data_IF_431047099501
#
_entry.id   IF_431047099501
#
_cell.length_a   1.000
_cell.length_b   1.000
_cell.length_c   1.000
_cell.angle_alpha   90.00
_cell.angle_beta   90.00
_cell.angle_gamma   90.00
#
_symmetry.space_group_name_H-M   'P 1'
#
loop_
_entity.id
_entity.type
_entity.pdbx_description
1 polymer ?
#
# COMPACT_ATOMS: atom_id res chain seq x y z
N UNK A 1 12.34 -7.60 12.09
CA UNK A 1 10.80 -7.79 12.51
C UNK A 1 10.07 -7.70 11.27
N UNK A 2 10.21 -8.35 10.30
CA UNK A 2 10.15 -8.29 8.33
C UNK A 2 8.67 -8.82 7.94
N UNK A 3 7.87 -9.65 9.10
CA UNK A 3 6.84 -10.24 8.60
C UNK A 3 6.06 -10.79 9.99
N UNK A 4 4.87 -9.95 9.93
CA UNK A 4 3.78 -9.88 10.74
C UNK A 4 2.54 -10.85 10.60
N UNK A 5 2.78 -12.59 9.79
CA UNK A 5 1.80 -13.39 9.70
C UNK A 5 0.31 -12.57 10.80
N UNK A 6 0.59 -12.59 12.35
CA UNK A 6 -0.57 -12.30 12.98
C UNK A 6 -1.91 -11.58 12.30
N UNK A 7 -1.16 -10.25 11.74
CA UNK A 7 -1.82 -9.41 11.38
C UNK A 7 -2.68 -9.29 9.96
N UNK A 8 -2.53 -10.68 9.14
CA UNK A 8 -3.23 -10.71 8.03
C UNK A 8 -4.01 -12.75 8.37
N UNK A 9 -4.15 -12.83 9.20
CA UNK A 9 -5.23 -14.25 9.91
C UNK A 9 -6.26 -13.96 8.86
N UNK A 10 -7.15 -15.12 8.41
CA UNK A 10 -8.28 -15.27 7.86
C UNK A 10 -9.25 -14.24 8.56
N UNK A 11 -9.94 -14.72 10.05
CA UNK A 11 -10.38 -13.50 10.76
C UNK A 11 -9.88 -11.61 10.47
N UNK A 12 -9.21 -11.82 10.31
CA UNK A 12 -9.23 -9.95 9.96
C UNK A 12 -9.20 -9.66 8.41
N UNK A 13 -8.16 -10.57 7.47
CA UNK A 13 -9.21 -10.44 5.80
C UNK A 13 -10.64 -10.63 5.56
N UNK A 14 -10.95 -11.38 6.75
CA UNK A 14 -13.07 -11.09 6.65
C UNK A 14 -13.38 -9.69 6.88
N UNK A 15 -12.81 -8.83 7.82
CA UNK A 15 -13.49 -7.74 8.20
C UNK A 15 -12.66 -6.88 7.24
N UNK A 16 -11.78 -6.82 6.33
CA UNK A 16 -11.18 -5.43 5.25
C UNK A 16 -9.46 -5.94 5.19
N UNK A 17 -8.97 -4.98 4.63
CA UNK A 17 -7.70 -5.52 4.23
C UNK A 17 -6.98 -3.65 4.10
N UNK A 18 -5.82 -3.61 4.52
CA UNK A 18 -4.86 -2.65 4.64
C UNK A 18 -3.68 -2.67 3.81
N UNK A 19 -2.95 -2.23 2.78
CA UNK A 19 -1.92 -2.13 2.37
C UNK A 19 -1.28 -0.52 2.93
N UNK A 20 0.31 -0.89 3.49
CA UNK A 20 1.13 -0.01 3.71
C UNK A 20 2.16 0.16 2.81
N UNK A 21 2.34 0.82 2.61
CA UNK A 21 3.33 1.35 1.35
C UNK A 21 4.60 2.23 1.76
N UNK A 22 5.90 1.57 2.14
CA UNK A 22 6.66 2.60 2.51
C UNK A 22 7.12 3.75 1.68
N UNK A 23 8.09 4.43 2.50
CA UNK A 23 9.04 5.11 1.36
C UNK A 23 9.78 4.90 0.58
N UNK A 24 10.72 5.62 -0.46
CA UNK A 24 11.96 4.66 -1.46
C UNK A 24 13.28 4.18 -0.84
N UNK A 25 13.12 4.59 1.01
CA UNK A 25 14.33 3.73 1.74
C UNK A 25 13.42 2.22 2.71
N UNK A 26 12.61 1.95 1.74
CA UNK A 26 11.82 0.73 2.62
C UNK A 26 11.52 0.63 3.94
N UNK A 27 10.97 -0.67 4.18
CA UNK A 27 10.56 -0.60 5.77
C UNK A 27 10.53 0.09 6.76
N UNK A 28 10.57 0.84 7.49
CA UNK A 28 10.88 1.78 8.47
C UNK A 28 9.80 1.71 9.51
N UNK A 29 10.58 2.24 10.87
CA UNK A 29 10.04 2.50 11.96
C UNK A 29 8.51 3.39 11.98
N UNK A 30 8.86 4.53 10.82
CA UNK A 30 7.57 5.26 10.43
C UNK A 30 6.18 4.41 10.08
N UNK A 31 6.49 3.27 9.43
CA UNK A 31 5.32 2.36 8.61
C UNK A 31 4.92 1.50 9.89
N UNK A 32 5.90 1.18 10.48
CA UNK A 32 5.19 0.11 11.80
C UNK A 32 5.25 1.04 12.93
N UNK A 33 4.63 1.83 12.31
CA UNK A 33 3.67 3.08 13.76
C UNK A 33 3.17 3.71 13.26
N UNK A 34 2.80 3.17 11.75
CA UNK A 34 1.25 3.47 11.31
C UNK A 34 0.40 2.47 11.93
N UNK A 35 0.73 0.71 11.62
CA UNK A 35 0.51 -0.27 11.96
C UNK A 35 0.01 -0.27 13.69
N UNK A 36 1.32 0.22 14.26
CA UNK A 36 0.63 0.68 16.01
C UNK A 36 -0.53 1.23 16.15
N UNK A 37 -0.58 2.54 15.18
CA UNK A 37 -1.58 3.43 15.90
C UNK A 37 -3.04 2.72 15.27
N UNK A 38 -3.18 1.60 13.94
CA UNK A 38 -3.76 1.14 13.51
C UNK A 38 -4.60 0.03 14.47
N UNK A 39 -3.49 -0.39 15.04
CA UNK A 39 -3.64 -1.55 16.22
C UNK A 39 -4.38 -0.91 17.21
N UNK A 40 -3.38 0.18 17.85
CA UNK A 40 -4.02 1.05 19.03
C UNK A 40 -5.69 1.31 19.02
N UNK A 41 -6.03 2.22 17.70
CA UNK A 41 -7.54 2.35 17.38
C UNK A 41 -8.47 1.01 17.12
N UNK A 42 -7.67 -0.12 17.41
CA UNK A 42 -8.54 -1.56 17.17
C UNK A 42 -9.11 -1.50 16.10
N UNK A 43 -8.45 -1.67 14.81
CA UNK A 43 -8.57 -1.69 13.48
C UNK A 43 -8.57 -2.90 13.03
N UNK A 44 -9.80 -3.59 12.52
CA UNK A 44 -9.90 -4.78 12.61
C UNK A 44 -9.55 -5.99 11.44
N UNK A 45 -9.49 -5.16 10.33
CA UNK A 45 -8.56 -5.33 9.10
C UNK A 45 -7.23 -6.22 8.94
N UNK A 46 -7.16 -6.81 8.26
CA UNK A 46 -5.81 -6.92 7.76
C UNK A 46 -5.05 -6.32 7.78
N UNK A 47 -3.81 -6.02 8.02
CA UNK A 47 -2.66 -5.60 7.89
C UNK A 47 -1.41 -6.13 7.20
N UNK A 48 -0.91 -5.61 6.07
CA UNK A 48 0.53 -6.06 5.28
C UNK A 48 1.29 -4.58 5.48
N UNK A 49 2.32 -4.71 5.86
CA UNK A 49 3.43 -3.84 5.07
C UNK A 49 4.03 -4.21 3.96
N UNK A 50 3.84 -3.87 2.52
CA UNK A 50 4.11 -4.15 1.31
C UNK A 50 5.80 -3.19 1.35
N UNK A 51 6.84 -3.70 1.23
CA UNK A 51 8.18 -3.32 0.97
C UNK A 51 8.42 -3.27 -0.49
N UNK A 52 7.95 -2.37 -1.13
CA UNK A 52 7.77 -2.23 -2.91
C UNK A 52 9.39 -2.36 -3.20
N UNK A 53 10.62 -1.91 -2.16
CA UNK A 53 11.47 -0.89 -2.09
C UNK A 53 12.74 -2.22 -2.47
N UNK A 54 13.65 -1.88 -3.45
CA UNK A 54 15.33 -2.58 -2.87
C UNK A 54 16.01 -2.67 -1.60
N UNK A 55 15.44 -1.80 -0.86
CA UNK A 55 15.59 -1.57 0.54
C UNK A 55 16.60 -0.45 0.49
N UNK A 56 17.11 0.49 1.57
CA UNK A 56 17.61 1.59 1.89
C UNK A 56 18.92 1.73 0.84
N UNK A 57 19.79 0.82 0.59
CA UNK A 57 20.81 0.94 -0.22
C UNK A 57 20.33 1.02 -1.94
N UNK A 58 19.63 1.04 -2.27
CA UNK A 58 18.87 1.33 -3.18
C UNK A 58 17.52 2.52 -3.56
N UNK A 59 17.70 3.09 -2.50
CA UNK A 59 16.86 4.10 -2.44
C UNK A 59 16.58 5.43 -3.39
N UNK A 60 17.57 5.61 -3.93
CA UNK A 60 18.03 6.76 -5.48
C UNK A 60 17.31 6.14 -6.33
N UNK A 61 17.23 4.58 -6.74
CA UNK A 61 16.58 4.30 -7.93
C UNK A 61 15.14 3.49 -7.16
N UNK A 62 14.51 3.38 -6.00
CA UNK A 62 13.55 3.28 -5.77
C UNK A 62 12.70 4.80 -6.05
N UNK A 63 13.68 5.97 -6.01
CA UNK A 63 12.68 7.51 -6.42
C UNK A 63 12.59 7.23 -7.54
N UNK A 64 13.61 6.81 -8.43
CA UNK A 64 13.44 7.08 -10.10
C UNK A 64 13.28 6.03 -11.38
N UNK A 65 13.01 4.96 -10.88
CA UNK A 65 13.02 3.32 -11.42
C UNK A 65 11.53 3.42 -12.06
N UNK A 66 11.08 4.33 -12.82
CA UNK A 66 9.60 4.49 -13.65
C UNK A 66 9.27 3.05 -13.75
N UNK A 67 9.93 2.19 -14.61
CA UNK A 67 9.24 0.85 -14.87
C UNK A 67 9.22 -0.05 -13.50
N UNK A 68 10.27 -0.28 -12.42
CA UNK A 68 9.77 -0.76 -11.64
C UNK A 68 8.92 -0.42 -10.56
N UNK A 69 8.71 0.94 -10.73
CA UNK A 69 6.82 1.92 -10.10
C UNK A 69 6.00 0.91 -10.60
N UNK A 70 5.89 0.83 -12.19
CA UNK A 70 4.66 -0.09 -12.89
C UNK A 70 4.78 -1.44 -12.53
N UNK A 71 6.02 -1.88 -12.14
CA UNK A 71 6.01 -3.63 -11.82
C UNK A 71 5.02 -3.72 -10.70
N UNK A 72 5.63 -2.88 -9.57
CA UNK A 72 5.19 -2.92 -8.21
C UNK A 72 3.39 -2.43 -8.20
N UNK A 73 3.41 -1.76 -9.06
CA UNK A 73 1.85 -0.90 -8.64
C UNK A 73 0.99 -2.34 -9.32
N UNK A 74 1.79 -2.97 -10.78
CA UNK A 74 0.58 -4.25 -11.26
C UNK A 74 0.41 -5.47 -9.68
N UNK A 75 1.56 -5.17 -9.14
CA UNK A 75 1.77 -6.75 -8.37
C UNK A 75 0.81 -6.03 -6.93
N UNK A 76 0.47 -5.29 -6.82
CA UNK A 76 -0.55 -4.52 -6.09
C UNK A 76 -1.72 -4.88 -5.91
N UNK A 77 -2.17 -4.38 -7.60
CA UNK A 77 -3.02 -4.62 -8.30
C UNK A 77 -3.78 -6.20 -8.25
N UNK A 78 -2.76 -7.23 -8.45
CA UNK A 78 -2.87 -8.16 -8.27
C UNK A 78 -3.09 -8.88 -7.22
N UNK A 79 -3.11 -8.07 -5.95
CA UNK A 79 -3.17 -8.32 -4.51
C UNK A 79 -4.51 -8.07 -4.47
N UNK A 80 -5.15 -7.08 -4.90
CA UNK A 80 -6.26 -6.22 -4.39
C UNK A 80 -7.23 -7.03 -5.03
N UNK A 81 -6.91 -7.73 -6.21
CA UNK A 81 -8.10 -8.21 -7.29
C UNK A 81 -8.31 -9.84 -6.57
N UNK A 82 -6.92 -10.41 -6.36
CA UNK A 82 -6.85 -11.72 -5.83
C UNK A 82 -7.83 -11.60 -3.96
N UNK A 83 -8.08 -10.26 -3.41
CA UNK A 83 -8.44 -10.20 -1.79
C UNK A 83 -9.91 -10.57 -2.67
N UNK A 84 -9.96 -8.94 -3.57
CA UNK A 84 -11.44 -8.66 -3.19
C UNK A 84 -12.54 -9.94 -4.33
N UNK A 85 -11.79 -10.76 -5.14
CA UNK A 85 -12.38 -12.20 -5.49
C UNK A 85 -13.35 -13.06 -4.41
N UNK A 86 -12.55 -12.97 -3.28
CA UNK A 86 -12.52 -13.69 -1.69
C UNK A 86 -13.59 -12.92 -0.86
N UNK A 87 -13.10 -11.95 -0.75
CA UNK A 87 -13.71 -10.79 0.35
C UNK A 87 -14.69 -9.80 -0.78
N UNK A 88 -15.60 -9.60 -1.49
CA UNK A 88 -16.66 -8.98 -2.67
C UNK A 88 -16.51 -7.47 -2.03
N UNK A 89 -17.48 -7.30 -0.77
CA UNK A 89 -17.90 -6.09 -0.45
C UNK A 89 -16.59 -5.93 1.08
N UNK A 90 -15.74 -6.05 1.31
CA UNK A 90 -14.84 -5.62 2.39
C UNK A 90 -13.75 -4.81 2.31
N UNK A 91 -14.37 -3.41 3.23
CA UNK A 91 -12.92 -2.34 2.72
C UNK A 91 -11.79 -2.99 2.28
N UNK A 92 -11.01 -2.14 1.94
CA UNK A 92 -9.43 -2.06 0.91
C UNK A 92 -9.15 -0.54 0.93
N UNK A 93 -7.66 -0.52 1.89
CA UNK A 93 -7.52 0.71 2.12
C UNK A 93 -5.66 0.94 1.65
N UNK A 94 -5.26 1.55 1.04
CA UNK A 94 -3.96 2.05 0.72
C UNK A 94 -3.30 3.08 1.39
N UNK A 95 -2.48 2.82 2.56
CA UNK A 95 -1.68 3.61 3.14
C UNK A 95 -0.18 4.30 2.42
N UNK A 96 0.06 4.97 1.82
CA UNK A 96 1.55 5.39 1.38
C UNK A 96 1.79 6.41 2.25
N UNK A 97 2.95 5.95 2.19
CA UNK A 97 3.91 7.10 2.81
C UNK A 97 5.27 7.58 2.31
N UNK A 98 5.64 9.21 2.25
CA UNK A 98 6.63 9.53 1.11
C UNK A 98 6.71 8.86 -0.23
N UNK A 99 7.88 8.38 -0.96
CA UNK A 99 7.15 7.50 -2.01
C UNK A 99 6.37 6.52 -1.95
N UNK A 100 5.76 5.94 -0.76
CA UNK A 100 4.77 5.14 -1.24
C UNK A 100 3.52 5.62 -1.05
N UNK A 101 3.50 7.38 -0.46
CA UNK A 101 2.37 7.92 -1.27
C UNK A 101 1.84 7.88 -2.76
N UNK A 102 3.30 8.22 -3.61
CA UNK A 102 3.31 8.20 -5.04
C UNK A 102 2.83 6.71 -5.47
N UNK A 103 3.68 5.97 -4.84
CA UNK A 103 2.85 4.51 -4.94
C UNK A 103 1.59 3.42 -4.94
N UNK A 104 0.96 4.71 -3.76
CA UNK A 104 -0.39 4.39 -3.73
C UNK A 104 -1.18 4.39 -4.73
N UNK A 105 -0.82 6.02 -5.59
CA UNK A 105 -1.62 6.73 -6.74
C UNK A 105 -1.53 5.74 -7.98
N UNK A 106 0.25 5.43 -8.26
CA UNK A 106 0.17 4.51 -9.29
C UNK A 106 -0.31 2.82 -9.11
N UNK A 107 -0.62 2.92 -7.78
CA UNK A 107 -1.61 1.47 -7.76
C UNK A 107 -3.22 1.76 -8.76
N UNK A 108 -3.67 2.81 -7.67
CA UNK A 108 -4.44 3.47 -7.82
C UNK A 108 -4.95 3.66 -9.40
N UNK A 109 -4.18 4.06 -10.14
CA UNK A 109 -4.49 4.52 -11.15
C UNK A 109 -4.60 3.59 -12.60
N UNK A 110 -4.35 1.80 -11.74
CA UNK A 110 -3.79 0.74 -12.66
C UNK A 110 -4.56 -0.07 -12.07
N UNK A 111 -5.46 0.22 -11.45
CA UNK A 111 -6.53 -0.98 -10.98
C UNK A 111 -7.96 -1.59 -12.16
N UNK A 112 -7.79 -2.23 -12.40
CA UNK A 112 -8.67 -3.43 -12.83
C UNK A 112 -10.31 -2.17 -12.59
N UNK A 113 -10.77 -2.00 -13.85
CA UNK A 113 -12.52 -1.11 -13.85
C UNK A 113 -13.26 -1.91 -12.58
N UNK A 114 -13.58 -3.14 -12.50
CA UNK A 114 -14.18 -4.05 -11.95
C UNK A 114 -13.51 -4.35 -9.95
N UNK A 115 -12.48 -3.67 -9.73
CA UNK A 115 -11.64 -3.67 -8.82
C UNK A 115 -11.45 -2.29 -8.16
N UNK A 116 -12.42 -2.47 -6.99
CA UNK A 116 -12.44 -1.19 -6.25
C UNK A 116 -11.91 -0.82 -4.61
N UNK A 117 -11.49 -0.21 -4.07
CA UNK A 117 -11.20 -0.02 -3.06
C UNK A 117 -11.65 0.95 -2.45
N UNK A 118 -11.49 1.00 -1.32
CA UNK A 118 -12.21 2.10 -0.27
C UNK A 118 -12.15 3.36 -0.27
N UNK A 119 -10.42 3.23 0.25
CA UNK A 119 -9.64 4.82 -0.40
C UNK A 119 -8.11 4.42 -0.20
N UNK A 120 -7.25 5.75 -0.71
CA UNK A 120 -6.16 5.72 -0.46
C UNK A 120 -5.14 6.82 0.32
N UNK A 121 -4.71 6.54 1.62
CA UNK A 121 -4.14 7.87 1.95
C UNK A 121 -3.16 7.99 1.87
N UNK A 122 -2.70 9.27 1.85
CA UNK A 122 -1.38 9.99 1.19
C UNK A 122 -0.40 10.58 2.42
N UNK A 123 0.21 10.13 3.38
CA UNK A 123 1.16 11.20 4.00
C UNK A 123 2.33 11.58 3.40
N UNK A 124 2.05 12.85 3.57
CA UNK A 124 3.89 13.44 2.64
C UNK A 124 3.89 12.77 1.37
N UNK A 125 3.11 12.75 0.79
CA UNK A 125 3.56 11.86 -0.77
C UNK A 125 4.58 12.51 -1.47
N UNK A 126 5.69 11.58 -2.28
CA UNK A 126 6.51 11.75 -2.81
C UNK A 126 5.74 12.32 -4.39
N UNK A 127 5.31 12.94 -4.62
CA UNK A 127 4.58 13.53 -6.10
C UNK A 127 4.85 14.84 -6.07
N UNK A 128 5.20 15.31 -7.66
CA UNK A 128 5.10 16.83 -7.75
C UNK A 128 3.74 17.48 -7.45
N UNK A 129 3.46 18.45 -6.90
CA UNK A 129 2.77 19.65 -6.70
C UNK A 129 1.59 19.59 -8.03
N UNK A 130 2.53 19.37 -8.98
CA UNK A 130 1.20 19.87 -10.60
C UNK A 130 0.82 18.12 -11.12
N UNK A 131 1.49 17.03 -9.95
CA UNK A 131 0.89 15.73 -10.80
C UNK A 131 -0.77 15.47 -10.63
N UNK A 132 -1.31 15.75 -11.62
CA UNK A 132 -2.76 15.23 -11.73
C UNK A 132 -3.17 13.89 -11.17
N UNK A 133 -3.99 13.72 -9.80
CA UNK A 133 -4.02 12.29 -9.39
C UNK A 133 -5.73 11.92 -10.36
N UNK A 134 -6.33 12.84 -10.79
CA UNK A 134 -7.13 11.49 -11.93
C UNK A 134 -6.32 10.84 -12.96
N UNK A 135 -7.10 9.69 -12.55
CA UNK A 135 -8.21 9.22 -12.15
C UNK A 135 -8.28 8.10 -11.21
N UNK A 136 -7.07 8.59 -9.99
CA UNK A 136 -7.10 7.65 -8.76
C UNK A 136 -7.97 8.08 -8.06
#
# INVERSE_FOLDING_TARGET
MRNRPELMTPDRLDQGYIIVLPGIEGESVLNRNIVRGLLRANVPYGIEIYDWTYGLKGFLLNLRYRRRHREQAEIICDKLANYRCRHPHQPVYLIGHSGGGAMTVFTLERLPVDVRVTGGLLLVPALSGEYDIAPA
#
